data_IF_391834015393
#
_entry.id   IF_391834015393
#
_cell.length_a   1.000
_cell.length_b   1.000
_cell.length_c   1.000
_cell.angle_alpha   90.00
_cell.angle_beta   90.00
_cell.angle_gamma   90.00
#
_symmetry.space_group_name_H-M   'P 1'
#
loop_
_entity.id
_entity.type
_entity.pdbx_description
1 polymer ?
#
# COMPACT_ATOMS: atom_id res chain seq x y z
N UNK A 1 64.47 6.94 15.65
CA UNK A 1 63.76 7.41 17.10
C UNK A 1 62.73 8.38 16.21
N UNK A 2 61.21 8.03 16.48
CA UNK A 2 60.04 6.79 16.50
C UNK A 2 59.00 7.24 15.83
N UNK A 3 58.57 6.41 15.05
CA UNK A 3 57.07 6.47 14.24
C UNK A 3 56.54 5.23 15.06
N UNK A 4 55.37 6.54 15.92
CA UNK A 4 54.62 5.68 16.47
C UNK A 4 53.33 5.42 15.90
N UNK A 5 53.23 4.33 14.90
CA UNK A 5 52.31 3.36 14.75
C UNK A 5 51.05 3.39 15.94
N UNK A 6 49.91 4.42 15.60
CA UNK A 6 48.71 4.30 16.43
C UNK A 6 47.93 2.93 16.15
N UNK A 7 48.18 1.37 16.30
CA UNK A 7 47.09 0.65 16.40
C UNK A 7 45.65 0.89 16.57
N UNK A 8 44.95 1.38 15.64
CA UNK A 8 43.05 1.52 15.78
C UNK A 8 42.96 -0.23 16.16
N UNK A 9 42.51 -0.45 17.78
CA UNK A 9 41.73 -0.82 18.57
C UNK A 9 40.75 -0.97 17.56
N UNK A 10 40.42 -2.19 16.69
CA UNK A 10 39.32 -2.41 16.51
C UNK A 10 38.02 -2.85 17.11
N UNK A 11 37.11 -2.09 18.00
CA UNK A 11 36.36 -2.15 18.49
C UNK A 11 35.04 -3.03 18.02
N UNK A 12 35.44 -4.36 18.00
CA UNK A 12 34.07 -5.84 17.99
C UNK A 12 32.85 -5.05 18.77
N UNK A 13 32.31 -4.24 18.03
CA UNK A 13 30.55 -4.11 18.62
C UNK A 13 29.99 -5.44 19.03
N UNK A 14 29.40 -5.19 20.11
CA UNK A 14 28.64 -6.55 20.69
C UNK A 14 27.47 -6.67 19.41
N UNK A 15 28.08 -7.84 18.80
CA UNK A 15 26.95 -8.78 17.88
C UNK A 15 25.65 -8.98 18.59
N UNK A 16 24.59 -8.29 18.33
CA UNK A 16 23.34 -8.58 19.24
C UNK A 16 22.65 -9.94 18.59
N UNK A 17 22.68 -10.79 19.09
CA UNK A 17 21.50 -11.95 18.75
C UNK A 17 20.10 -12.14 18.97
N UNK A 18 19.80 -11.19 18.51
CA UNK A 18 17.78 -10.93 18.69
C UNK A 18 17.58 -11.27 17.43
N UNK A 19 16.82 -12.43 17.47
CA UNK A 19 15.78 -12.40 16.54
C UNK A 19 14.62 -11.23 16.43
N UNK A 20 13.83 -10.80 15.43
CA UNK A 20 13.06 -10.33 15.30
C UNK A 20 11.95 -10.75 14.36
N UNK A 21 10.88 -11.65 14.85
CA UNK A 21 10.02 -12.26 13.97
C UNK A 21 9.23 -11.59 13.15
N UNK A 22 9.53 -10.35 12.93
CA UNK A 22 8.84 -9.27 12.09
C UNK A 22 9.55 -8.53 11.65
N UNK A 23 9.36 -8.01 9.84
CA UNK A 23 9.73 -7.13 8.80
C UNK A 23 8.67 -6.58 8.34
N UNK A 24 9.01 -5.37 7.83
CA UNK A 24 8.07 -4.50 7.41
C UNK A 24 8.38 -4.38 5.70
N UNK A 25 7.34 -5.06 4.96
CA UNK A 25 8.08 -5.15 3.58
C UNK A 25 6.70 -3.69 2.68
N UNK A 26 6.27 -3.40 3.74
CA UNK A 26 5.91 -1.93 3.18
C UNK A 26 4.48 -2.29 1.93
N UNK A 27 4.26 -0.87 1.27
CA UNK A 27 3.67 -1.02 0.42
C UNK A 27 2.39 -0.48 0.54
N UNK A 28 1.63 -0.23 -0.60
CA UNK A 28 0.36 0.70 -0.20
C UNK A 28 -0.92 -0.07 -1.11
N UNK A 29 -1.93 0.68 -0.36
CA UNK A 29 -3.36 -0.04 -0.87
C UNK A 29 -4.42 1.12 -0.63
N UNK A 30 -4.78 1.09 -1.45
CA UNK A 30 -6.33 2.23 -1.46
C UNK A 30 -7.36 1.14 -1.84
N UNK A 31 -8.59 1.45 -1.36
CA UNK A 31 -9.96 0.75 -1.12
C UNK A 31 -11.00 2.46 -1.51
N UNK A 32 -11.91 2.09 -2.40
CA UNK A 32 -12.85 3.18 -2.93
C UNK A 32 -14.22 2.19 -2.75
N UNK A 33 -15.21 3.11 -1.79
CA UNK A 33 -16.74 2.08 -2.23
C UNK A 33 -17.32 3.49 -2.86
N UNK A 34 -17.88 2.86 -4.48
CA UNK A 34 -19.14 3.75 -4.79
C UNK A 34 -20.88 3.05 -4.16
N UNK A 35 -21.27 3.81 -5.42
CA UNK A 35 -22.71 3.29 -5.13
C UNK A 35 -23.20 2.14 -5.22
N UNK A 36 -22.71 1.26 -6.55
CA UNK A 36 -22.89 0.04 -7.17
C UNK A 36 -21.41 -1.12 -7.66
N UNK A 37 -20.44 -0.09 -7.04
CA UNK A 37 -19.00 -0.56 -7.20
C UNK A 37 -18.07 -0.59 -6.28
N UNK A 38 -16.94 -1.44 -6.43
CA UNK A 38 -15.96 -1.24 -5.04
C UNK A 38 -14.69 -1.65 -5.80
N UNK A 39 -13.63 -0.23 -5.38
CA UNK A 39 -12.45 -0.45 -5.92
C UNK A 39 -11.47 -0.90 -5.07
N UNK A 40 -10.50 -1.52 -5.16
CA UNK A 40 -9.21 -1.84 -4.56
C UNK A 40 -8.31 -2.00 -5.02
N UNK A 41 -7.18 -1.24 -4.68
CA UNK A 41 -5.72 -1.00 -5.18
C UNK A 41 -4.62 -1.12 -4.72
N UNK A 42 -3.70 -2.18 -5.20
CA UNK A 42 -2.28 -1.97 -4.53
C UNK A 42 -0.87 -1.73 -5.38
N UNK A 43 0.14 -1.62 -5.05
CA UNK A 43 1.12 -1.22 -5.60
C UNK A 43 1.72 -2.98 -5.57
N UNK A 44 2.88 -3.38 -6.47
CA UNK A 44 3.31 -4.38 -6.56
C UNK A 44 4.47 -4.65 -6.12
N UNK A 45 5.33 -3.75 -5.58
CA UNK A 45 6.39 -3.61 -5.28
C UNK A 45 7.08 -4.34 -3.41
N UNK A 46 7.90 -5.23 -3.71
CA UNK A 46 7.75 -5.55 -2.60
C UNK A 46 9.38 -5.30 -1.57
N UNK A 47 9.21 -4.60 -1.05
CA UNK A 47 10.98 -4.01 -0.23
C UNK A 47 11.27 -4.45 0.80
N UNK A 48 12.15 -4.31 1.27
CA UNK A 48 12.79 -4.65 2.77
C UNK A 48 14.27 -3.82 2.50
N UNK A 49 13.93 -2.96 3.69
CA UNK A 49 15.35 -1.76 3.83
C UNK A 49 15.46 -1.06 2.65
N UNK A 50 16.92 -1.18 1.86
CA UNK A 50 16.79 -0.95 0.86
C UNK A 50 16.92 -1.56 -0.19
N UNK A 51 16.43 -2.34 -0.29
CA UNK A 51 16.48 -3.81 -1.42
C UNK A 51 15.36 -3.77 -2.14
N UNK A 52 15.20 -4.37 -3.38
CA UNK A 52 13.84 -4.97 -4.07
C UNK A 52 13.94 -6.15 -4.12
N UNK A 53 13.08 -7.02 -3.34
CA UNK A 53 12.77 -8.41 -3.59
C UNK A 53 12.03 -8.54 -5.07
N UNK A 54 10.88 -8.27 -4.82
CA UNK A 54 10.34 -8.80 -5.83
C UNK A 54 9.32 -7.35 -6.35
N UNK A 55 9.44 -7.16 -8.06
CA UNK A 55 8.50 -6.00 -8.19
C UNK A 55 7.29 -6.29 -8.97
N UNK A 56 6.91 -7.58 -8.40
CA UNK A 56 5.63 -8.05 -9.04
C UNK A 56 4.60 -9.26 -8.29
N UNK A 57 4.66 -8.62 -7.04
CA UNK A 57 3.87 -9.09 -5.96
C UNK A 57 2.64 -8.10 -5.68
N UNK A 58 1.43 -8.65 -5.87
CA UNK A 58 0.01 -7.88 -5.58
C UNK A 58 -0.21 -8.28 -4.30
N UNK A 59 -0.88 -6.87 -3.46
CA UNK A 59 -0.97 -7.05 -2.65
C UNK A 59 -3.20 -7.02 -1.65
N UNK A 60 -3.30 -8.10 -3.40
CA UNK A 60 -4.90 -8.13 -3.38
C UNK A 60 -5.33 -9.76 -3.28
N UNK A 61 -5.92 -9.90 -2.55
CA UNK A 61 -6.04 -11.40 -2.37
C UNK A 61 -8.05 -11.73 -2.28
N UNK A 62 -8.37 -12.04 -3.48
CA UNK A 62 -9.67 -12.87 -3.87
C UNK A 62 -9.95 -13.80 -2.99
N UNK A 63 -11.02 -13.24 -2.23
CA UNK A 63 -11.63 -14.10 -1.23
C UNK A 63 -12.94 -14.59 -2.14
N UNK A 64 -13.76 -14.21 -2.93
CA UNK A 64 -14.85 -14.78 -3.21
C UNK A 64 -15.45 -13.90 -4.66
N UNK A 65 -16.23 -14.42 -5.20
CA UNK A 65 -16.48 -13.53 -6.14
C UNK A 65 -16.87 -12.10 -5.81
N UNK A 66 -17.36 -11.71 -5.17
CA UNK A 66 -17.28 -10.32 -4.67
C UNK A 66 -16.80 -9.34 -3.49
N UNK A 67 -15.62 -10.55 -2.92
CA UNK A 67 -14.83 -9.82 -1.80
C UNK A 67 -13.38 -10.19 -2.11
N UNK A 68 -12.46 -9.16 -2.03
CA UNK A 68 -11.24 -9.11 -2.22
C UNK A 68 -10.82 -8.14 -0.79
N UNK A 69 -9.58 -8.55 -0.57
CA UNK A 69 -8.75 -8.44 1.02
C UNK A 69 -7.26 -7.59 -0.03
N UNK A 70 -6.92 -6.72 0.76
CA UNK A 70 -6.00 -5.89 0.69
C UNK A 70 -5.22 -6.05 1.77
N UNK A 71 -4.02 -6.57 1.54
CA UNK A 71 -2.95 -6.71 3.22
C UNK A 71 -1.49 -6.28 2.87
N UNK A 72 -0.72 -5.02 3.41
CA UNK A 72 0.51 -4.58 3.25
C UNK A 72 1.10 -4.84 4.67
N UNK A 73 2.21 -4.38 4.74
CA UNK A 73 2.90 -4.52 5.94
C UNK A 73 4.18 -5.92 5.74
N UNK A 74 3.92 -6.77 6.75
CA UNK A 74 4.82 -7.86 6.74
C UNK A 74 4.35 -8.57 5.77
N UNK A 75 5.49 -9.26 4.73
CA UNK A 75 5.25 -10.35 4.14
C UNK A 75 6.53 -11.82 3.87
N UNK A 76 5.36 -12.77 4.65
CA UNK A 76 5.81 -13.97 4.85
C UNK A 76 6.07 -14.83 3.35
N UNK A 77 7.22 -15.62 3.30
CA UNK A 77 6.53 -16.99 2.64
C UNK A 77 6.39 -18.63 3.49
N UNK A 78 5.28 -18.35 3.34
CA UNK A 78 3.82 -19.46 4.07
C UNK A 78 3.09 -18.72 4.65
N UNK A 79 2.15 -18.82 4.55
CA UNK A 79 0.64 -17.99 4.66
C UNK A 79 -0.23 -19.01 5.42
N UNK A 80 -0.26 -19.33 6.88
CA UNK A 80 -1.97 -19.11 7.80
C UNK A 80 -2.06 -17.91 8.03
N UNK A 81 -3.51 -17.89 7.74
CA UNK A 81 -3.68 -16.28 8.50
C UNK A 81 -5.22 -16.52 9.74
N UNK A 82 -4.59 -15.97 10.82
CA UNK A 82 -5.56 -16.21 11.91
C UNK A 82 -5.82 -14.86 12.24
N UNK A 83 -7.09 -14.36 12.61
CA UNK A 83 -7.66 -13.36 12.98
C UNK A 83 -8.18 -13.16 14.33
N UNK A 84 -7.86 -12.31 15.38
CA UNK A 84 -8.35 -12.66 16.86
C UNK A 84 -9.59 -11.76 16.37
N UNK A 85 -10.42 -12.45 17.66
CA UNK A 85 -11.81 -12.10 17.55
C UNK A 85 -12.62 -10.06 17.83
N UNK A 86 -11.48 -9.33 18.21
CA UNK A 86 -11.62 -8.23 18.62
C UNK A 86 -11.69 -7.37 16.63
N UNK A 87 -10.90 -7.79 16.02
CA UNK A 87 -10.81 -7.63 14.69
C UNK A 87 -11.46 -6.35 13.91
N UNK A 88 -11.35 -5.23 15.00
CA UNK A 88 -12.13 -3.57 14.98
C UNK A 88 -12.45 -3.58 13.24
N UNK A 89 -13.24 -3.67 12.79
CA UNK A 89 -13.51 -3.31 11.40
C UNK A 89 -14.38 -1.74 11.72
N UNK A 90 -13.49 -1.15 10.93
CA UNK A 90 -14.88 0.14 10.62
C UNK A 90 -15.61 -0.23 8.99
N UNK A 91 -16.61 0.24 8.96
CA UNK A 91 -17.18 0.40 7.08
C UNK A 91 -17.24 1.97 6.85
N UNK A 92 -15.49 1.77 5.96
CA UNK A 92 -15.17 2.93 5.29
C UNK A 92 -15.59 3.30 3.70
N UNK A 93 -15.89 4.78 3.53
CA UNK A 93 -16.22 4.38 2.04
C UNK A 93 -14.93 5.14 1.14
N UNK A 94 -13.70 4.94 1.30
CA UNK A 94 -12.72 4.75 1.20
C UNK A 94 -11.56 4.84 2.45
N UNK A 95 -10.28 4.03 1.87
CA UNK A 95 -9.66 4.07 2.65
C UNK A 95 -8.15 4.14 2.33
N UNK A 96 -7.11 4.46 2.81
CA UNK A 96 -5.53 4.46 2.22
C UNK A 96 -5.10 3.16 3.20
N UNK A 97 -3.81 2.14 3.65
CA UNK A 97 -3.00 1.51 4.17
C UNK A 97 -2.45 1.21 3.53
N UNK A 98 -0.85 0.96 4.43
CA UNK A 98 0.56 0.80 4.17
C UNK A 98 0.99 2.31 4.38
N UNK A 99 2.19 1.97 3.53
CA UNK A 99 3.81 2.94 3.70
C UNK A 99 3.12 4.28 3.01
N UNK A 100 2.17 4.85 2.14
CA UNK A 100 2.20 6.04 1.57
C UNK A 100 0.75 6.44 1.86
N UNK A 101 -0.03 5.69 3.27
CA UNK A 101 -1.35 5.74 3.70
C UNK A 101 -1.59 7.42 4.45
N UNK A 102 -0.42 8.24 4.55
CA UNK A 102 -0.40 9.58 5.05
C UNK A 102 -0.26 10.60 3.92
N UNK A 103 0.00 9.99 2.85
CA UNK A 103 -0.14 10.51 1.80
C UNK A 103 -1.74 10.44 0.55
N UNK A 104 -2.16 9.36 0.80
CA UNK A 104 -3.09 9.07 0.13
C UNK A 104 -4.52 9.72 0.81
N UNK A 105 -4.22 9.46 2.18
CA UNK A 105 -5.96 9.57 2.39
C UNK A 105 -6.33 10.97 3.09
N UNK A 106 -5.28 12.32 2.75
CA UNK A 106 -5.92 13.78 2.86
C UNK A 106 -6.31 13.60 1.48
N UNK A 107 -5.71 13.03 0.24
CA UNK A 107 -5.97 13.34 -1.32
C UNK A 107 -7.34 12.78 -1.69
N UNK A 108 -7.62 11.50 -0.47
CA UNK A 108 -9.38 11.19 -0.70
C UNK A 108 -9.90 11.63 0.08
N UNK A 109 -9.82 12.72 1.23
CA UNK A 109 -10.50 13.14 1.88
C UNK A 109 -11.56 14.44 1.31
N UNK A 110 -10.36 14.66 0.16
CA UNK A 110 -10.45 16.20 -0.72
C UNK A 110 -11.56 15.60 -1.79
N UNK A 111 -10.63 14.69 -2.51
CA UNK A 111 -11.48 14.45 -3.95
C UNK A 111 -12.93 13.16 -3.26
N UNK A 112 -12.73 12.13 -2.35
CA UNK A 112 -13.69 11.31 -2.98
C UNK A 112 -14.58 11.93 -1.59
N UNK A 113 -14.43 12.34 -0.23
CA UNK A 113 -15.38 12.70 0.30
C UNK A 113 -16.07 14.50 0.02
N UNK A 114 -15.05 14.71 -0.54
CA UNK A 114 -15.68 16.14 -0.80
C UNK A 114 -15.64 17.32 0.64
N UNK A 115 -14.25 16.85 1.57
CA UNK A 115 -14.16 17.94 2.27
C UNK A 115 -13.09 19.17 3.09
N UNK A 116 -13.51 20.25 3.24
CA UNK A 116 -13.08 21.65 2.84
C UNK A 116 -13.22 22.17 1.34
N UNK A 117 -14.45 21.28 0.38
CA UNK A 117 -14.74 22.14 -0.63
C UNK A 117 -16.07 23.47 -0.35
N UNK A 118 -16.16 24.60 -0.41
CA UNK A 118 -17.07 25.58 -0.43
C UNK A 118 -17.84 25.35 -1.38
N UNK A 119 -19.28 25.19 -1.68
CA UNK A 119 -20.42 25.11 -2.62
C UNK A 119 -21.38 24.00 -2.42
N UNK A 120 -21.95 23.44 -3.61
CA UNK A 120 -22.91 22.49 -3.72
C UNK A 120 -21.82 21.23 -4.06
N UNK A 121 -21.87 20.13 -2.92
CA UNK A 121 -21.28 18.65 -2.62
C UNK A 121 -21.46 18.28 -4.41
N UNK A 122 -20.33 17.57 -5.11
CA UNK A 122 -20.45 17.32 -6.47
C UNK A 122 -21.28 16.08 -6.03
N UNK A 123 -21.91 15.23 -7.49
CA UNK A 123 -22.55 13.94 -7.32
C UNK A 123 -21.49 12.75 -7.36
N UNK A 124 -22.12 11.99 -6.80
CA UNK A 124 -21.86 10.46 -6.21
C UNK A 124 -20.28 10.10 -6.93
N UNK A 125 -19.45 9.92 -6.29
CA UNK A 125 -18.11 9.42 -7.21
C UNK A 125 -18.37 8.43 -8.66
N UNK A 126 -18.83 8.63 -9.72
CA UNK A 126 -18.70 7.50 -10.73
C UNK A 126 -17.67 6.63 -10.75
N UNK A 127 -17.85 5.29 -11.48
CA UNK A 127 -16.72 4.75 -11.58
C UNK A 127 -15.59 4.70 -12.26
N UNK A 128 -15.82 5.95 -13.58
CA UNK A 128 -14.39 6.34 -14.51
C UNK A 128 -13.22 7.16 -13.28
N UNK A 129 -14.04 8.47 -13.05
CA UNK A 129 -13.51 9.14 -11.81
C UNK A 129 -12.79 8.36 -10.67
N UNK A 130 -13.72 7.19 -10.20
CA UNK A 130 -12.38 6.62 -9.15
C UNK A 130 -11.96 5.99 -9.59
N UNK A 131 -11.51 5.16 -10.79
CA UNK A 131 -10.60 4.43 -11.45
C UNK A 131 -9.57 5.84 -12.00
N UNK A 132 -9.61 7.15 -12.19
CA UNK A 132 -8.86 8.17 -12.59
C UNK A 132 -8.14 8.58 -11.58
N UNK A 133 -8.99 8.55 -10.11
CA UNK A 133 -8.48 8.83 -8.84
C UNK A 133 -7.61 8.18 -8.12
N UNK A 134 -7.57 6.90 -8.16
CA UNK A 134 -6.55 5.86 -8.26
C UNK A 134 -5.68 5.85 -8.49
N UNK A 135 -5.63 6.05 -10.09
CA UNK A 135 -4.26 6.31 -11.12
C UNK A 135 -3.59 7.98 -10.15
N UNK A 136 -3.77 8.91 -10.13
CA UNK A 136 -3.22 10.15 -9.89
C UNK A 136 -2.99 9.70 -8.37
N UNK A 137 -3.87 9.24 -7.38
CA UNK A 137 -3.26 9.04 -6.29
C UNK A 137 -1.81 8.36 -5.96
N UNK A 138 -1.61 7.20 -6.79
CA UNK A 138 -0.89 6.69 -6.72
C UNK A 138 0.51 6.52 -8.02
N UNK A 139 -0.01 7.52 -8.62
CA UNK A 139 1.14 8.37 -9.19
C UNK A 139 1.91 9.60 -8.52
N UNK A 140 1.22 10.72 -7.96
CA UNK A 140 1.56 10.90 -6.77
C UNK A 140 2.21 10.69 -5.59
N UNK A 141 1.74 9.29 -5.38
CA UNK A 141 2.54 8.23 -3.87
C UNK A 141 4.00 7.87 -4.58
N UNK A 142 4.31 7.38 -5.69
CA UNK A 142 5.16 6.93 -6.52
C UNK A 142 6.10 8.18 -6.06
N UNK A 143 5.94 9.32 -6.86
CA UNK A 143 6.77 10.71 -6.71
C UNK A 143 7.44 10.51 -5.16
N UNK A 144 6.78 10.28 -4.23
CA UNK A 144 7.16 10.63 -3.03
C UNK A 144 7.67 9.75 -2.25
N UNK A 145 7.38 8.47 -2.50
CA UNK A 145 7.78 7.20 -1.32
C UNK A 145 8.16 6.32 -2.04
N UNK A 146 9.48 5.99 -1.74
CA UNK A 146 10.12 5.13 -2.46
C UNK A 146 9.79 3.51 -2.45
N UNK A 147 8.93 3.07 -1.31
CA UNK A 147 8.08 1.64 -1.05
C UNK A 147 6.96 1.94 -1.95
N UNK A 148 6.52 2.29 -2.85
CA UNK A 148 5.47 2.75 -3.63
C UNK A 148 6.12 2.77 -5.07
N UNK A 149 5.80 1.82 -5.98
CA UNK A 149 6.03 1.64 -6.96
C UNK A 149 5.93 0.44 -8.62
N UNK A 150 6.55 0.53 -9.18
CA UNK A 150 6.78 -0.54 -10.47
C UNK A 150 4.95 -1.04 -11.47
N UNK A 151 3.81 -1.69 -10.64
CA UNK A 151 3.08 -1.54 -11.00
C UNK A 151 1.74 -1.30 -10.14
N UNK A 152 0.40 -0.83 -10.26
CA UNK A 152 -0.13 -0.67 -9.31
C UNK A 152 -1.26 -1.73 -10.10
N UNK A 153 -2.14 -3.01 -9.58
CA UNK A 153 -2.97 -3.53 -9.38
C UNK A 153 -4.15 -3.42 -8.96
N UNK A 154 -5.57 -3.31 -9.80
CA UNK A 154 -6.69 -2.52 -9.21
C UNK A 154 -7.73 -3.83 -9.89
N UNK A 155 -8.49 -3.89 -8.47
CA UNK A 155 -9.78 -4.90 -8.42
C UNK A 155 -11.07 -4.01 -8.43
N UNK A 156 -12.07 -4.28 -9.72
CA UNK A 156 -13.36 -3.48 -9.54
C UNK A 156 -14.47 -4.26 -9.28
N UNK A 157 -14.85 -4.26 -8.35
CA UNK A 157 -15.74 -5.38 -7.84
C UNK A 157 -17.08 -4.36 -8.44
N UNK A 158 -17.94 -5.50 -9.02
CA UNK A 158 -19.75 -4.70 -9.46
C UNK A 158 -20.25 -5.94 -8.92
N UNK A 159 -21.63 -6.25 -8.87
CA UNK A 159 -22.98 -6.80 -9.05
C UNK A 159 -22.36 -8.24 -10.33
N UNK A 160 -21.93 -7.65 -11.51
CA UNK A 160 -21.79 -8.72 -12.40
C UNK A 160 -20.48 -9.73 -12.03
N UNK A 161 -19.44 -9.06 -10.85
CA UNK A 161 -18.38 -10.17 -10.48
C UNK A 161 -16.82 -8.92 -10.43
N UNK A 162 -15.98 -9.45 -10.66
CA UNK A 162 -14.88 -8.56 -10.74
C UNK A 162 -13.75 -8.72 -11.63
N UNK A 163 -13.61 -7.37 -11.92
CA UNK A 163 -12.65 -7.24 -13.48
C UNK A 163 -11.37 -6.37 -12.70
N UNK A 164 -10.17 -7.02 -13.34
CA UNK A 164 -8.79 -6.97 -13.19
C UNK A 164 -8.39 -5.75 -13.91
N UNK A 165 -7.87 -4.74 -13.60
CA UNK A 165 -6.76 -3.79 -14.09
C UNK A 165 -5.62 -3.60 -13.71
N UNK A 166 -4.83 -2.87 -14.37
CA UNK A 166 -3.53 -2.69 -14.13
C UNK A 166 -2.95 -1.57 -14.93
N UNK A 167 -1.73 -1.05 -14.66
CA UNK A 167 -1.02 0.51 -14.90
C UNK A 167 -0.08 0.55 -14.52
N UNK A 168 1.09 0.68 -15.26
CA UNK A 168 2.36 0.78 -14.68
C UNK A 168 3.00 1.99 -13.86
N UNK A 169 3.84 2.10 -12.91
CA UNK A 169 4.27 3.25 -12.28
C UNK A 169 5.93 3.56 -12.68
N UNK A 170 6.45 4.39 -11.71
CA UNK A 170 8.14 4.40 -12.10
C UNK A 170 8.36 3.30 -11.31
N UNK A 171 9.82 2.94 -11.68
CA UNK A 171 10.64 2.03 -11.71
C UNK A 171 12.25 2.27 -10.89
N UNK A 172 12.25 3.09 -10.49
CA UNK A 172 13.12 4.10 -9.97
C UNK A 172 13.28 2.75 -8.30
#
# INVERSE_FOLDING_TARGET
MYARRLESEMFSEPKQHRFSPYESNEGSIVAIAGIDYAIIASDTRLSTGYSIYSRNQPKLFRLSNKTVLGSAGCWCVGRVYSYDSVGSKGTEKYIAAGSSSSLLQPLLDNQAAYKNIAGEKPPPLSLEKAVTLVHDVFTSAAERDIYTGDRVVMNIITKDGIKDMSFDLRKD
#
